data_IF_570563376429
#
_entry.id   IF_570563376429
#
_cell.length_a   1.000
_cell.length_b   1.000
_cell.length_c   1.000
_cell.angle_alpha   90.00
_cell.angle_beta   90.00
_cell.angle_gamma   90.00
#
_symmetry.space_group_name_H-M   'P 1'
#
loop_
_entity.id
_entity.type
_entity.pdbx_description
1 polymer ?
#
# COMPACT_ATOMS: atom_id res chain seq x y z
N UNK A 1 -2.98 0.76 1.05
CA UNK A 1 -4.15 0.24 1.67
C UNK A 1 -4.64 0.06 3.29
N UNK A 2 -5.67 -0.31 3.66
CA UNK A 2 -6.03 -0.27 5.12
C UNK A 2 -5.06 -1.32 5.91
N UNK A 3 -4.18 -1.06 6.75
CA UNK A 3 -3.79 -2.20 7.72
C UNK A 3 -3.41 -3.60 7.44
N UNK A 4 -2.43 -3.21 5.88
CA UNK A 4 -2.14 -5.00 4.98
C UNK A 4 -1.36 -5.62 5.57
N UNK A 5 -0.53 -5.45 6.81
CA UNK A 5 0.09 -6.42 7.50
C UNK A 5 -0.93 -7.40 8.17
N UNK A 6 -1.85 -6.63 9.00
CA UNK A 6 -3.08 -7.55 9.83
C UNK A 6 -3.90 -8.05 8.91
N UNK A 7 -3.71 -7.63 7.80
CA UNK A 7 -4.94 -8.96 6.63
C UNK A 7 -4.11 -9.86 6.28
N UNK A 8 -2.70 -9.86 6.83
CA UNK A 8 -2.31 -11.38 6.03
C UNK A 8 -2.22 -12.37 7.32
N UNK A 9 -2.57 -13.40 7.62
CA UNK A 9 -2.58 -14.64 8.29
C UNK A 9 -0.67 -15.02 8.40
N UNK A 10 -0.32 -15.05 9.31
CA UNK A 10 0.64 -16.22 9.81
C UNK A 10 0.35 -17.66 9.87
N UNK A 11 1.01 -18.50 8.91
CA UNK A 11 1.35 -19.86 9.40
C UNK A 11 1.56 -20.14 10.56
N UNK A 12 0.23 -20.94 11.27
CA UNK A 12 0.66 -21.73 12.45
C UNK A 12 1.78 -21.80 12.55
N UNK A 13 2.83 -22.76 12.27
CA UNK A 13 4.25 -23.28 12.61
C UNK A 13 5.48 -22.24 12.80
N UNK A 14 5.18 -21.00 12.13
CA UNK A 14 5.96 -19.40 12.19
C UNK A 14 5.31 -18.40 13.61
N UNK A 15 4.01 -18.58 13.95
CA UNK A 15 3.69 -17.92 15.00
C UNK A 15 4.57 -17.87 16.45
N UNK A 16 5.18 -19.02 17.00
CA UNK A 16 5.98 -19.19 17.88
C UNK A 16 7.32 -18.22 17.74
N UNK A 17 7.96 -17.96 16.49
CA UNK A 17 8.35 -16.86 16.31
C UNK A 17 8.53 -15.20 16.60
N UNK A 18 7.50 -15.09 16.57
CA UNK A 18 6.67 -13.66 16.72
C UNK A 18 5.93 -13.74 18.08
N UNK A 19 6.30 -14.34 19.21
CA UNK A 19 5.71 -14.35 21.16
C UNK A 19 6.45 -13.20 21.39
N UNK A 20 5.51 -12.53 21.96
CA UNK A 20 6.16 -11.73 22.47
C UNK A 20 5.18 -11.52 24.33
N UNK A 21 6.43 -10.69 25.81
CA UNK A 21 5.48 -11.51 26.85
C UNK A 21 5.16 -9.77 27.16
N UNK A 22 3.86 -9.94 27.88
CA UNK A 22 2.76 -8.75 28.47
C UNK A 22 2.64 -9.17 29.63
N UNK A 23 2.99 -8.69 30.86
CA UNK A 23 2.29 -8.78 32.36
C UNK A 23 2.35 -10.24 32.92
N UNK A 24 3.33 -10.60 32.35
CA UNK A 24 4.16 -11.89 32.69
C UNK A 24 3.09 -13.35 31.57
N UNK A 25 2.41 -12.97 30.93
CA UNK A 25 1.34 -13.67 30.17
C UNK A 25 2.19 -13.54 28.69
N UNK A 26 2.30 -14.81 28.28
CA UNK A 26 3.39 -14.99 26.41
C UNK A 26 1.84 -14.64 25.88
N UNK A 27 2.00 -13.88 24.36
CA UNK A 27 1.56 -13.48 23.69
C UNK A 27 2.07 -13.97 22.15
N UNK A 28 1.18 -14.15 21.36
CA UNK A 28 1.92 -14.25 19.55
C UNK A 28 1.05 -13.39 18.50
N UNK A 29 1.81 -13.04 17.75
CA UNK A 29 0.78 -12.66 16.65
C UNK A 29 0.53 -13.56 15.32
N UNK A 30 -0.68 -13.67 15.65
CA UNK A 30 -1.81 -14.51 14.37
C UNK A 30 -1.67 -14.06 12.96
N UNK A 31 -1.32 -12.70 12.40
CA UNK A 31 -1.07 -12.01 11.35
C UNK A 31 0.10 -11.54 11.22
N UNK A 32 0.81 -11.23 10.22
CA UNK A 32 2.09 -10.17 10.03
C UNK A 32 1.84 -9.17 10.71
N UNK A 33 3.29 -9.31 11.89
CA UNK A 33 3.27 -8.41 12.66
C UNK A 33 4.48 -7.06 11.84
N UNK A 34 3.61 -6.01 12.45
CA UNK A 34 4.56 -4.48 12.31
C UNK A 34 5.84 -4.55 12.94
N UNK A 35 6.77 -4.18 11.67
CA UNK A 35 7.92 -4.27 12.14
C UNK A 35 8.89 -5.28 12.44
N UNK A 36 8.41 -6.35 11.77
CA UNK A 36 9.04 -7.26 10.97
C UNK A 36 9.52 -7.15 9.77
N UNK A 37 10.91 -7.26 9.03
CA UNK A 37 11.86 -6.60 8.24
C UNK A 37 11.14 -7.50 6.90
N UNK A 38 10.34 -8.43 6.94
CA UNK A 38 10.20 -8.85 5.78
C UNK A 38 8.58 -8.37 5.47
N UNK A 39 7.52 -7.85 6.36
CA UNK A 39 6.54 -7.98 6.28
C UNK A 39 6.25 -6.49 5.01
N UNK A 40 6.71 -5.71 4.79
CA UNK A 40 6.74 -5.05 3.17
C UNK A 40 6.71 -5.66 2.36
N UNK A 41 7.83 -6.54 2.01
CA UNK A 41 8.18 -7.69 1.07
C UNK A 41 7.17 -7.99 0.56
N UNK A 42 6.25 -9.14 1.25
CA UNK A 42 5.61 -9.99 1.36
C UNK A 42 3.92 -9.33 1.24
N UNK A 43 3.72 -8.23 1.86
CA UNK A 43 2.61 -7.19 1.41
C UNK A 43 2.36 -6.84 -0.03
N UNK A 44 3.95 -6.33 -0.19
CA UNK A 44 4.09 -6.08 -2.01
C UNK A 44 3.71 -6.66 -3.19
N UNK A 45 4.36 -8.29 -2.56
CA UNK A 45 4.07 -9.37 -3.48
C UNK A 45 2.85 -10.07 -3.57
N UNK A 46 1.60 -9.48 -2.73
CA UNK A 46 0.43 -10.06 -2.31
C UNK A 46 -0.47 -9.23 -3.31
N UNK A 47 -0.27 -7.58 -3.09
CA UNK A 47 -1.04 -6.90 -3.42
C UNK A 47 -0.87 -6.85 -5.17
N UNK A 48 1.11 -7.17 -5.48
CA UNK A 48 1.02 -6.96 -7.24
C UNK A 48 0.25 -8.29 -7.71
N UNK A 49 0.52 -9.28 -7.10
CA UNK A 49 -0.13 -10.60 -7.31
C UNK A 49 -1.58 -10.60 -7.93
N UNK A 50 -2.42 -9.30 -6.80
CA UNK A 50 -3.78 -9.57 -6.80
C UNK A 50 -4.24 -8.68 -8.29
N UNK A 51 -3.05 -7.50 -8.29
CA UNK A 51 -3.12 -6.86 -9.45
C UNK A 51 -2.91 -7.15 -10.71
N UNK A 52 -2.16 -8.39 -11.14
CA UNK A 52 -1.55 -8.24 -12.05
C UNK A 52 -2.57 -9.82 -12.16
N UNK A 53 -3.45 -10.41 -11.78
CA UNK A 53 -4.37 -11.62 -11.49
C UNK A 53 -5.78 -10.73 -12.47
N UNK A 54 -6.11 -9.38 -11.38
CA UNK A 54 -6.77 -9.06 -11.88
C UNK A 54 -6.69 -7.75 -13.28
N UNK A 55 -5.66 -8.21 -13.62
CA UNK A 55 -5.62 -7.43 -14.93
C UNK A 55 -5.50 -5.50 -14.20
N UNK A 56 -5.03 -5.15 -13.89
CA UNK A 56 -5.14 -3.98 -13.03
C UNK A 56 -4.56 -3.04 -14.55
N UNK A 57 -4.68 -1.55 -14.69
CA UNK A 57 -4.21 -0.75 -15.51
C UNK A 57 -3.18 -0.69 -15.13
N UNK A 58 -2.18 0.19 -16.14
CA UNK A 58 -0.77 0.69 -16.03
C UNK A 58 -1.31 1.60 -14.65
N UNK A 59 0.15 1.46 -13.65
CA UNK A 59 0.17 1.63 -12.00
C UNK A 59 1.32 1.61 -11.66
N UNK A 60 1.97 2.41 -10.52
CA UNK A 60 3.31 1.95 -9.33
C UNK A 60 2.63 2.08 -8.39
N UNK A 61 3.18 0.67 -7.76
CA UNK A 61 2.71 0.56 -6.83
C UNK A 61 4.12 0.82 -5.59
N UNK A 62 4.13 0.94 -4.66
CA UNK A 62 5.15 1.09 -3.30
C UNK A 62 4.56 0.26 -2.13
N UNK A 63 4.61 -1.10 -1.72
CA UNK A 63 4.10 -1.40 -0.60
C UNK A 63 2.92 -1.58 -0.79
N UNK A 64 1.98 -0.60 0.00
CA UNK A 64 0.79 -0.46 0.16
C UNK A 64 0.46 0.86 -0.37
N UNK A 65 1.11 1.70 -1.03
CA UNK A 65 0.73 3.05 -1.77
C UNK A 65 0.70 2.42 -2.77
N UNK A 66 -0.62 2.98 -3.98
CA UNK A 66 -0.60 3.18 -5.72
C UNK A 66 -1.10 3.98 -5.88
N UNK A 67 -0.78 4.26 -7.01
CA UNK A 67 -1.00 5.95 -7.84
C UNK A 67 -0.85 5.08 -9.28
N UNK A 68 -1.57 5.97 -10.13
CA UNK A 68 -2.43 5.80 -11.45
C UNK A 68 -2.43 7.22 -12.36
N UNK A 69 -2.04 7.11 -13.40
CA UNK A 69 -1.56 8.32 -14.34
C UNK A 69 -2.77 8.20 -16.01
N UNK A 70 -2.91 9.28 -16.54
CA UNK A 70 -3.35 9.24 -17.84
C UNK A 70 -3.63 10.78 -18.08
N UNK A 71 -3.79 10.93 -19.37
CA UNK A 71 -4.20 12.32 -19.80
C UNK A 71 -5.30 13.08 -19.87
N UNK A 72 -6.17 11.59 -19.40
CA UNK A 72 -7.81 12.62 -19.26
C UNK A 72 -8.23 11.77 -17.87
N UNK A 73 -9.39 13.33 -17.65
CA UNK A 73 -9.64 12.82 -16.49
C UNK A 73 -10.18 11.51 -15.98
N UNK A 74 -11.67 11.39 -16.75
CA UNK A 74 -12.51 10.19 -16.90
C UNK A 74 -11.54 8.92 -17.08
N UNK A 75 -10.44 8.42 -17.54
CA UNK A 75 -9.44 7.35 -18.12
C UNK A 75 -9.09 7.47 -16.91
N UNK A 76 -8.57 8.07 -15.76
CA UNK A 76 -7.49 7.91 -14.89
C UNK A 76 -8.96 7.53 -13.59
N UNK A 77 -10.15 8.17 -13.30
CA UNK A 77 -11.20 8.05 -12.79
C UNK A 77 -11.64 6.33 -12.82
N UNK A 78 -11.61 5.90 -14.57
CA UNK A 78 -12.19 4.68 -14.41
C UNK A 78 -10.79 3.48 -14.22
N UNK A 79 -9.50 3.79 -14.27
CA UNK A 79 -8.41 2.75 -13.53
C UNK A 79 -8.59 2.91 -12.47
N UNK A 80 -8.80 4.17 -11.70
CA UNK A 80 -8.73 4.06 -10.03
C UNK A 80 -9.97 3.27 -9.80
N UNK A 81 -11.08 3.32 -10.13
CA UNK A 81 -12.23 2.54 -9.88
C UNK A 81 -11.93 0.70 -10.12
N UNK A 82 -11.67 0.35 -11.39
CA UNK A 82 -11.17 -0.60 -11.31
C UNK A 82 -9.73 -1.33 -10.90
N UNK A 83 -8.88 -0.68 -10.46
CA UNK A 83 -7.97 -1.02 -9.18
C UNK A 83 -8.60 -1.02 -7.88
N UNK A 84 -9.47 -0.43 -7.44
CA UNK A 84 -9.90 -0.25 -6.28
C UNK A 84 -11.16 -1.91 -6.08
N UNK A 85 -11.83 -2.20 -7.51
CA UNK A 85 -12.54 -3.40 -7.28
C UNK A 85 -11.64 -4.80 -7.41
N UNK A 86 -10.10 -4.85 -7.75
CA UNK A 86 -9.52 -5.71 -8.23
C UNK A 86 -9.13 -5.86 -6.39
N UNK A 87 -8.62 -4.83 -5.83
CA UNK A 87 -8.46 -5.09 -4.17
C UNK A 87 -9.21 -5.59 -3.48
N UNK A 88 -10.30 -5.03 -3.56
CA UNK A 88 -11.43 -5.28 -2.61
C UNK A 88 -12.17 -6.55 -2.88
N UNK A 89 -12.01 -7.01 -4.31
CA UNK A 89 -11.93 -8.87 -4.40
C UNK A 89 -11.25 -9.54 -3.93
N UNK A 90 -9.91 -9.02 -3.78
CA UNK A 90 -8.39 -9.88 -3.33
C UNK A 90 -8.62 -9.90 -1.94
N UNK A 91 -9.98 -9.09 -1.63
CA UNK A 91 -9.98 -9.38 0.14
C UNK A 91 -9.03 -8.26 0.77
N UNK A 92 -8.66 -7.22 0.36
CA UNK A 92 -8.08 -5.98 0.89
C UNK A 92 -8.86 -4.86 0.72
N UNK A 93 -8.33 -4.09 2.37
CA UNK A 93 -9.14 -3.75 2.95
C UNK A 93 -9.04 -1.95 2.13
N UNK A 94 -9.41 -1.47 1.51
CA UNK A 94 -9.33 0.21 1.02
C UNK A 94 -9.31 1.91 2.20
N UNK A 95 -8.79 1.95 2.75
CA UNK A 95 -9.14 3.31 3.33
C UNK A 95 -10.04 4.52 2.57
N UNK A 96 -10.91 4.62 2.32
CA UNK A 96 -11.46 5.77 1.79
C UNK A 96 -10.62 7.14 2.03
N UNK A 97 -10.92 7.52 3.38
CA UNK A 97 -10.33 8.75 3.21
C UNK A 97 -8.67 9.20 2.96
N UNK A 98 -7.88 7.83 2.73
CA UNK A 98 -6.85 8.06 1.87
C UNK A 98 -7.10 8.05 0.19
N UNK A 99 -8.26 7.44 -0.44
CA UNK A 99 -7.99 7.88 -1.39
C UNK A 99 -8.09 9.37 -2.50
N UNK A 100 -6.92 9.60 -2.76
CA UNK A 100 -7.68 10.70 -3.89
C UNK A 100 -7.92 10.71 -5.12
N UNK A 101 -9.09 11.36 -5.41
CA UNK A 101 -9.66 11.58 -6.87
C UNK A 101 -8.47 11.96 -7.76
N UNK A 102 -8.55 12.11 -8.92
CA UNK A 102 -7.54 12.84 -10.04
C UNK A 102 -7.63 14.06 -10.02
N UNK A 103 -6.06 14.35 -10.35
CA UNK A 103 -5.54 15.38 -9.87
C UNK A 103 -4.43 15.79 -10.36
N UNK A 104 -4.20 17.30 -11.02
CA UNK A 104 -2.49 17.50 -11.86
C UNK A 104 -1.83 17.44 -11.23
N UNK A 105 -1.93 17.57 -9.73
CA UNK A 105 -0.47 17.61 -8.70
C UNK A 105 -0.83 16.59 -7.80
N UNK A 106 -0.40 15.58 -7.21
CA UNK A 106 0.08 14.58 -6.09
C UNK A 106 1.16 14.44 -5.58
N UNK A 107 1.09 13.90 -4.24
CA UNK A 107 2.24 13.72 -3.20
C UNK A 107 1.89 12.49 -3.48
N UNK A 108 3.41 11.64 -3.94
CA UNK A 108 3.47 10.50 -3.69
C UNK A 108 4.97 10.04 -3.15
N UNK A 109 4.86 9.15 -2.58
CA UNK A 109 6.15 8.72 -1.43
C UNK A 109 6.90 10.25 -1.21
N UNK A 110 6.36 11.21 -0.29
CA UNK A 110 7.15 12.47 -0.62
C UNK A 110 7.66 12.93 -1.68
N UNK A 111 7.63 12.80 -2.75
CA UNK A 111 7.84 13.45 -3.96
C UNK A 111 6.49 14.20 -4.46
N UNK A 112 6.37 15.14 -5.17
CA UNK A 112 5.43 16.00 -5.88
C UNK A 112 5.79 15.80 -7.13
N UNK A 113 4.50 15.61 -7.66
CA UNK A 113 3.84 15.08 -9.02
C UNK A 113 3.38 16.32 -9.65
N UNK A 114 3.78 16.53 -11.14
CA UNK A 114 2.80 17.79 -11.41
C UNK A 114 3.34 17.31 -12.98
N UNK A 115 2.57 17.54 -14.03
CA UNK A 115 2.65 17.36 -15.71
C UNK A 115 3.79 16.76 -15.98
N UNK A 116 3.73 15.79 -15.63
CA UNK A 116 4.83 14.89 -15.98
C UNK A 116 6.45 15.34 -15.20
N UNK A 117 5.98 16.66 -14.46
CA UNK A 117 8.05 16.50 -13.22
C UNK A 117 7.81 16.11 -12.61
N UNK A 118 8.75 15.47 -11.90
CA UNK A 118 9.35 15.24 -10.38
C UNK A 118 9.89 16.78 -9.73
N UNK A 119 8.81 16.77 -8.30
CA UNK A 119 9.65 17.47 -7.55
C UNK A 119 9.87 17.24 -6.30
N UNK A 120 11.36 17.83 -5.35
CA UNK A 120 11.24 17.26 -4.08
C UNK A 120 11.11 18.05 -3.17
N UNK A 121 9.71 18.06 -2.52
CA UNK A 121 9.48 19.24 -1.71
C UNK A 121 10.39 19.94 -0.94
N UNK A 122 9.99 21.11 -0.17
CA UNK A 122 11.72 21.72 0.17
C UNK A 122 11.33 21.76 1.92
N UNK A 123 10.27 20.96 2.37
CA UNK A 123 10.13 20.52 3.58
C UNK A 123 10.68 19.15 3.90
N UNK A 124 11.00 18.62 2.58
CA UNK A 124 11.89 17.32 2.43
C UNK A 124 12.99 17.55 2.70
N UNK A 125 13.63 18.48 1.70
CA UNK A 125 15.01 18.84 2.12
C UNK A 125 15.34 19.73 3.06
N UNK A 126 14.12 20.83 3.70
CA UNK A 126 14.68 20.93 5.11
C UNK A 126 14.63 20.24 6.00
N UNK A 127 15.11 18.99 6.15
CA UNK A 127 15.06 17.55 7.15
C UNK A 127 16.42 17.02 7.05
N UNK A 128 16.90 17.30 6.01
CA UNK A 128 17.82 16.65 5.94
C UNK A 128 19.44 17.76 5.98
N UNK A 129 19.05 18.70 5.81
CA UNK A 129 19.83 19.83 6.13
C UNK A 129 19.55 20.78 7.31
#
# INVERSE_FOLDING_TARGET
IANVFFSIPLAAECRPQFAFTWRGDQHTWKQLPQGWKHSPTICHGLIQTALEQGKAPEHLQYIDDIVIWGNILEEVFEKGKKIVQILLKAGFAIKQSKVKGPAQEIQFLGIKWQDGRRQIPMDVINKIT
#
